data_IF_719104150950
#
_entry.id   IF_719104150950
#
_cell.length_a   1.000
_cell.length_b   1.000
_cell.length_c   1.000
_cell.angle_alpha   90.00
_cell.angle_beta   90.00
_cell.angle_gamma   90.00
#
_symmetry.space_group_name_H-M   'P 1'
#
loop_
_entity.id
_entity.type
_entity.pdbx_description
1 polymer ?
#
# COMPACT_ATOMS: atom_id res chain seq x y z
N UNK A 1 6.64 4.02 16.42
CA UNK A 1 6.01 3.95 14.90
C UNK A 1 6.63 3.41 14.12
N UNK A 2 5.27 2.00 13.66
CA UNK A 2 5.91 1.07 12.64
C UNK A 2 5.80 1.46 11.19
N UNK A 3 6.70 1.27 9.98
CA UNK A 3 6.27 1.39 9.03
C UNK A 3 6.13 0.14 8.34
N UNK A 4 5.45 -0.41 7.69
CA UNK A 4 5.33 -1.35 6.66
C UNK A 4 5.38 -1.28 5.23
N UNK A 5 6.50 -1.94 4.71
CA UNK A 5 6.40 -2.01 3.31
C UNK A 5 6.06 -2.61 2.52
N UNK A 6 5.13 -2.20 1.65
CA UNK A 6 4.28 -3.80 1.04
C UNK A 6 4.86 -3.94 -0.60
N UNK A 7 5.06 -4.36 -1.46
CA UNK A 7 5.58 -5.01 -3.05
C UNK A 7 4.33 -5.91 -2.96
N UNK A 8 3.39 -5.28 -3.89
CA UNK A 8 2.27 -6.12 -5.10
C UNK A 8 1.21 -6.19 -4.20
N UNK A 9 0.74 -4.62 -4.12
CA UNK A 9 -0.66 -4.20 -3.16
C UNK A 9 -2.14 -4.34 -4.33
N UNK A 10 -1.53 -4.34 -5.45
CA UNK A 10 -2.75 -4.24 -6.45
C UNK A 10 -3.70 -5.81 -6.64
N UNK A 11 -3.55 -6.28 -5.87
CA UNK A 11 -4.44 -7.77 -6.47
C UNK A 11 -4.03 -9.03 -5.63
N UNK A 12 -4.80 -10.08 -5.70
CA UNK A 12 -4.69 -11.29 -5.21
C UNK A 12 -4.32 -11.24 -3.56
N UNK A 13 -3.42 -11.42 -3.43
CA UNK A 13 -2.86 -11.98 -1.44
C UNK A 13 -2.65 -10.58 -1.46
N UNK A 14 -2.24 -9.90 -2.26
CA UNK A 14 -1.23 -8.65 -1.70
C UNK A 14 -2.23 -7.24 -1.48
N UNK A 15 -3.27 -7.66 -2.23
CA UNK A 15 -4.43 -6.55 -2.31
C UNK A 15 -5.18 -6.88 -0.54
N UNK A 16 -5.51 -8.00 -0.35
CA UNK A 16 -6.14 -8.69 0.45
C UNK A 16 -4.51 -8.20 1.99
N UNK A 17 -3.60 -8.43 1.61
CA UNK A 17 -2.70 -8.11 3.16
C UNK A 17 -2.61 -6.64 3.20
N UNK A 18 -2.93 -5.80 2.34
CA UNK A 18 -3.06 -4.16 2.22
C UNK A 18 -4.03 -4.03 3.09
N UNK A 19 -5.20 -3.96 3.01
CA UNK A 19 -6.71 -3.89 3.49
C UNK A 19 -6.30 -4.54 4.61
N UNK A 20 -5.48 -5.96 4.78
CA UNK A 20 -5.84 -5.98 6.85
C UNK A 20 -4.71 -5.30 7.52
N UNK A 21 -3.46 -4.48 6.53
CA UNK A 21 -2.61 -3.79 7.23
C UNK A 21 -2.92 -2.34 7.58
N UNK A 22 -3.73 -1.89 7.41
CA UNK A 22 -4.10 -0.74 7.40
C UNK A 22 -5.25 -0.44 8.76
N UNK A 23 -4.32 0.83 9.36
CA UNK A 23 -4.07 0.93 10.60
C UNK A 23 -3.63 2.42 11.22
N UNK A 24 -4.62 2.60 12.06
CA UNK A 24 -4.10 4.04 12.78
C UNK A 24 -2.50 4.31 13.80
N UNK A 25 -2.44 3.18 14.00
CA UNK A 25 -1.10 2.74 14.45
C UNK A 25 0.09 2.68 13.64
N UNK A 26 -0.01 2.66 12.17
CA UNK A 26 1.08 2.23 11.40
C UNK A 26 1.02 3.38 10.32
N UNK A 27 2.44 3.33 9.36
CA UNK A 27 2.33 4.12 8.25
C UNK A 27 2.62 2.59 7.44
N UNK A 28 1.63 2.49 6.19
CA UNK A 28 1.50 1.83 4.91
C UNK A 28 2.14 2.14 3.90
N UNK A 29 2.87 1.64 3.28
CA UNK A 29 3.51 2.21 1.76
C UNK A 29 3.47 0.69 0.93
N UNK A 30 2.63 1.42 0.00
CA UNK A 30 2.44 0.25 -0.64
C UNK A 30 3.01 0.69 -2.55
N UNK A 31 4.38 -0.55 -2.90
CA UNK A 31 4.63 -0.34 -4.08
C UNK A 31 4.23 -1.04 -4.79
N UNK A 32 3.84 -0.66 -6.27
CA UNK A 32 3.23 -1.49 -7.44
C UNK A 32 3.27 -0.62 -8.83
N UNK A 33 2.77 -1.53 -10.10
CA UNK A 33 3.02 -0.51 -10.63
C UNK A 33 1.79 0.45 -11.30
N UNK A 34 0.86 0.75 -10.06
CA UNK A 34 -0.70 1.76 -10.24
C UNK A 34 -1.01 1.51 -8.92
N UNK A 35 -1.58 2.63 -8.74
CA UNK A 35 -2.17 3.29 -7.31
C UNK A 35 -3.58 2.19 -7.57
N UNK A 36 -4.25 2.42 -6.22
CA UNK A 36 -5.20 1.48 -5.87
C UNK A 36 -6.68 2.38 -5.05
N UNK A 37 -6.82 3.19 -5.94
CA UNK A 37 -8.02 4.09 -5.41
C UNK A 37 -9.17 3.60 -3.98
N UNK A 38 -9.70 2.50 -4.10
CA UNK A 38 -10.20 1.74 -3.10
C UNK A 38 -9.41 1.81 -1.65
N UNK A 39 -8.29 1.07 -2.32
CA UNK A 39 -7.51 0.88 -0.64
C UNK A 39 -6.83 2.33 -0.21
N UNK A 40 -7.23 3.67 -0.91
CA UNK A 40 -7.04 5.32 -0.19
C UNK A 40 -8.18 5.20 0.28
N UNK A 41 -9.78 4.90 -0.48
CA UNK A 41 -10.54 5.13 0.48
C UNK A 41 -10.57 4.58 1.74
N UNK A 42 -10.57 3.34 1.10
CA UNK A 42 -10.39 2.55 2.72
C UNK A 42 -9.68 2.65 4.26
N UNK A 43 -8.18 3.13 3.38
CA UNK A 43 -7.60 4.12 4.46
C UNK A 43 -7.94 5.31 5.41
N UNK A 44 -8.45 6.15 4.48
CA UNK A 44 -9.26 7.49 4.92
C UNK A 44 -10.10 6.63 5.65
N UNK A 45 -11.26 5.63 5.71
CA UNK A 45 -12.37 5.27 6.29
C UNK A 45 -11.98 5.25 8.03
N UNK A 46 -10.92 4.53 7.85
CA UNK A 46 -10.16 3.53 8.87
C UNK A 46 -9.19 4.58 9.76
N UNK A 47 -8.75 5.76 9.08
CA UNK A 47 -7.91 6.93 9.88
C UNK A 47 -6.35 6.12 9.39
N UNK A 48 -6.25 5.50 8.75
CA UNK A 48 -5.33 5.07 8.63
C UNK A 48 -4.06 5.87 7.80
N UNK A 49 -2.92 5.65 8.11
CA UNK A 49 -1.89 6.64 6.89
C UNK A 49 -1.30 5.26 5.86
N UNK A 50 -1.73 5.81 4.67
CA UNK A 50 -1.42 5.21 3.62
C UNK A 50 -0.23 6.04 2.77
N UNK A 51 0.68 5.26 2.32
CA UNK A 51 1.03 5.63 0.88
C UNK A 51 1.37 5.29 0.08
N UNK A 52 0.96 5.00 -1.37
CA UNK A 52 1.11 4.93 -2.74
C UNK A 52 2.57 5.12 -3.59
N UNK A 53 3.03 3.89 -3.79
CA UNK A 53 4.03 4.63 -4.71
C UNK A 53 3.67 3.81 -6.13
N UNK A 54 3.74 4.49 -7.02
CA UNK A 54 3.36 3.75 -8.48
C UNK A 54 4.97 3.61 -8.95
N UNK A 55 5.44 2.11 -8.83
CA UNK A 55 7.08 2.28 -9.35
C UNK A 55 6.75 0.70 -9.79
N UNK A 56 7.79 0.28 -11.29
CA UNK A 56 7.63 -1.24 -10.69
C UNK A 56 8.98 -1.63 -10.44
N UNK A 57 9.26 -2.58 -9.86
CA UNK A 57 10.78 -3.30 -8.91
C UNK A 57 11.69 -3.94 -10.34
N UNK A 58 10.57 -4.24 -11.26
CA UNK A 58 11.45 -5.23 -12.58
C UNK A 58 12.47 -4.14 -13.36
N UNK A 59 12.45 -2.35 -12.76
CA UNK A 59 13.15 -1.02 -13.42
C UNK A 59 14.41 -0.95 -13.03
N UNK A 60 15.74 -1.43 -13.32
CA UNK A 60 16.92 -0.79 -12.70
C UNK A 60 16.97 0.83 -13.02
N UNK A 61 17.44 1.73 -12.09
CA UNK A 61 17.65 3.12 -12.03
C UNK A 61 18.85 3.11 -13.50
N UNK A 62 18.45 4.17 -13.98
CA UNK A 62 19.81 4.22 -15.33
C UNK A 62 20.79 5.11 -14.45
#
# INVERSE_FOLDING_TARGET
>A
MELVILTGASRGLGRAMAERLLSPDRLLLTVSRRHEPALQEQAAARGARLEQWALDLALEPV
#
